data_IF_740596719793
#
_entry.id   IF_740596719793
#
_cell.length_a   1.000
_cell.length_b   1.000
_cell.length_c   1.000
_cell.angle_alpha   90.00
_cell.angle_beta   90.00
_cell.angle_gamma   90.00
#
_symmetry.space_group_name_H-M   'P 1'
#
loop_
_entity.id
_entity.type
_entity.pdbx_description
1 polymer ?
#
# COMPACT_ATOMS: atom_id res chain seq x y z
N UNK A 1 14.95 10.81 2.46
CA UNK A 1 14.18 9.23 2.35
C UNK A 1 13.46 8.57 3.48
N UNK A 2 12.78 8.09 4.03
CA UNK A 2 11.86 7.06 4.81
C UNK A 2 12.32 5.94 4.88
N UNK A 3 12.85 5.53 6.31
CA UNK A 3 12.83 4.10 6.35
C UNK A 3 12.03 3.38 7.20
N UNK A 4 10.95 2.45 7.17
CA UNK A 4 10.06 1.85 7.95
C UNK A 4 11.29 0.51 8.52
N UNK A 5 11.26 0.09 9.53
CA UNK A 5 11.73 -0.92 9.85
C UNK A 5 11.54 -1.80 11.33
N UNK A 6 10.67 -2.53 11.37
CA UNK A 6 10.17 -3.80 12.69
C UNK A 6 11.13 -3.24 13.73
N UNK A 7 10.68 -2.90 15.08
CA UNK A 7 10.84 -2.15 15.92
C UNK A 7 11.08 -3.84 16.66
N UNK A 8 11.71 -3.28 18.01
CA UNK A 8 12.11 -4.46 18.98
C UNK A 8 11.00 -5.17 19.29
N UNK A 9 9.82 -4.87 19.29
CA UNK A 9 8.71 -5.69 20.25
C UNK A 9 8.29 -6.68 18.27
N UNK A 10 8.54 -6.71 17.51
CA UNK A 10 8.08 -6.93 16.45
C UNK A 10 6.25 -6.76 16.16
N UNK A 11 6.05 -5.64 16.36
CA UNK A 11 4.53 -5.33 16.44
C UNK A 11 4.31 -4.10 14.86
N UNK A 12 3.10 -4.01 14.80
CA UNK A 12 2.63 -3.61 13.57
C UNK A 12 2.80 -2.05 13.95
N UNK A 13 3.44 -1.09 13.13
CA UNK A 13 3.63 0.13 12.91
C UNK A 13 3.04 0.70 11.53
N UNK A 14 2.72 2.09 11.92
CA UNK A 14 2.00 2.71 10.35
C UNK A 14 2.32 4.16 10.63
N UNK A 15 2.87 4.94 9.28
CA UNK A 15 3.10 6.36 8.88
C UNK A 15 2.23 7.04 8.37
N UNK A 16 1.19 7.61 9.04
CA UNK A 16 0.00 8.55 8.17
C UNK A 16 0.24 9.92 8.23
N UNK A 17 -0.40 10.26 6.57
CA UNK A 17 -0.66 11.46 6.53
C UNK A 17 -1.83 12.07 8.06
N UNK A 18 -1.58 13.53 8.11
CA UNK A 18 -2.08 14.22 9.07
C UNK A 18 -3.78 14.56 8.30
N UNK A 19 -3.64 14.90 7.17
CA UNK A 19 -4.99 15.00 6.15
C UNK A 19 -5.56 13.85 5.51
N UNK A 20 -7.14 13.68 5.49
CA UNK A 20 -7.75 13.03 4.62
C UNK A 20 -8.03 13.66 3.57
N UNK A 21 -7.86 12.37 2.64
CA UNK A 21 -7.82 11.99 1.28
C UNK A 21 -9.01 11.53 0.75
N UNK A 22 -10.01 12.21 -0.40
CA UNK A 22 -11.07 11.79 -1.16
C UNK A 22 -10.41 10.55 -2.26
N UNK A 23 -10.12 11.92 -3.91
CA UNK A 23 -10.07 11.28 -4.98
C UNK A 23 -8.11 11.97 -5.06
N UNK A 24 -7.81 10.78 -4.96
CA UNK A 24 -6.43 11.27 -5.29
C UNK A 24 -5.51 10.45 -6.36
N UNK A 25 -4.11 10.94 -7.06
CA UNK A 25 -3.13 10.14 -7.52
C UNK A 25 -2.10 10.45 -6.46
N UNK A 26 -1.47 9.29 -6.20
CA UNK A 26 -0.42 9.20 -5.04
C UNK A 26 0.72 8.22 -6.00
N UNK A 27 2.30 8.95 -5.99
CA UNK A 27 3.46 8.61 -6.52
C UNK A 27 4.78 8.36 -5.30
N UNK A 28 4.89 6.97 -5.51
CA UNK A 28 6.08 6.23 -4.52
C UNK A 28 7.32 5.88 -5.09
N UNK A 29 8.10 5.53 -4.61
CA UNK A 29 9.02 4.61 -4.87
C UNK A 29 9.18 4.05 -3.64
N UNK A 30 9.41 2.46 -3.37
CA UNK A 30 9.86 1.83 -2.26
C UNK A 30 11.13 0.97 -2.93
N UNK A 31 11.68 0.31 -1.72
CA UNK A 31 13.12 -0.77 -1.67
C UNK A 31 12.58 -1.75 -0.60
N UNK A 32 12.36 -2.77 -0.87
CA UNK A 32 12.71 -3.80 0.21
C UNK A 32 13.97 -4.42 0.45
N UNK A 33 14.68 -4.14 1.83
CA UNK A 33 15.91 -4.65 1.86
C UNK A 33 15.85 -5.96 3.14
N UNK A 34 14.55 -6.33 3.85
CA UNK A 34 14.51 -7.30 4.12
C UNK A 34 13.32 -7.35 3.89
N UNK A 35 12.69 -8.86 4.71
CA UNK A 35 11.14 -9.48 4.25
C UNK A 35 10.45 -7.96 4.15
N UNK A 36 9.54 -7.98 2.59
CA UNK A 36 8.85 -6.51 2.34
C UNK A 36 7.56 -6.40 2.45
N UNK A 37 7.04 -7.45 4.05
CA UNK A 37 5.30 -7.01 3.94
C UNK A 37 5.30 -5.88 4.47
N UNK A 38 4.46 -5.39 3.95
CA UNK A 38 4.32 -3.89 4.48
C UNK A 38 3.02 -3.48 3.21
N UNK A 39 2.77 -1.97 3.21
CA UNK A 39 1.83 -1.41 1.96
C UNK A 39 1.22 0.01 2.46
N UNK A 40 0.56 0.33 1.39
CA UNK A 40 0.03 1.39 1.41
C UNK A 40 -1.65 1.93 1.40
N UNK A 41 -1.67 2.08 2.77
CA UNK A 41 -3.41 2.24 3.14
C UNK A 41 -3.99 3.48 2.72
N UNK A 42 -5.18 3.17 1.88
CA UNK A 42 -6.36 4.61 1.19
C UNK A 42 -6.58 4.71 2.09
N UNK A 43 -7.70 6.04 1.97
CA UNK A 43 -9.02 6.34 2.89
C UNK A 43 -9.06 5.43 4.00
N UNK A 44 -8.15 5.52 4.71
CA UNK A 44 -7.90 4.33 5.68
C UNK A 44 -8.16 5.18 7.49
N UNK A 45 -8.64 4.96 8.63
CA UNK A 45 -8.86 5.36 9.58
C UNK A 45 -7.68 4.73 10.33
N UNK A 46 -7.29 4.69 12.26
CA UNK A 46 -6.48 3.87 12.74
C UNK A 46 -7.46 4.42 13.96
N UNK A 47 -7.33 3.41 14.44
CA UNK A 47 -8.05 3.76 16.00
C UNK A 47 -6.88 2.69 17.29
N UNK A 48 -6.22 3.51 17.79
CA UNK A 48 -5.59 3.23 18.62
C UNK A 48 -4.31 2.08 17.52
N UNK A 49 -4.04 1.39 18.07
CA UNK A 49 -2.89 0.51 16.54
C UNK A 49 -3.82 -0.33 16.01
N UNK A 50 -4.88 -0.40 15.60
CA UNK A 50 -5.75 -1.11 14.28
C UNK A 50 -5.89 0.18 13.56
N UNK A 51 -5.66 -0.12 12.84
CA UNK A 51 -5.57 0.62 11.07
C UNK A 51 -7.35 -0.39 10.68
N UNK A 52 -8.18 0.30 9.78
CA UNK A 52 -8.92 -0.38 8.95
C UNK A 52 -9.32 0.35 7.60
N UNK A 53 -8.91 -0.29 6.89
CA UNK A 53 -9.19 0.09 5.24
C UNK A 53 -8.73 -0.48 4.17
N UNK A 54 -8.07 0.21 3.35
CA UNK A 54 -7.71 -0.43 2.37
C UNK A 54 -6.39 -0.36 2.11
N UNK A 55 -5.16 -1.22 1.61
CA UNK A 55 -4.12 -0.88 1.27
C UNK A 55 -3.42 -1.75 -0.44
N UNK A 56 -2.79 -0.92 -0.64
CA UNK A 56 -2.42 -1.42 -2.15
C UNK A 56 -0.96 -2.39 -1.46
N UNK A 57 -0.65 -3.75 -1.77
CA UNK A 57 0.52 -4.53 -0.99
C UNK A 57 1.72 -3.75 -1.37
N UNK A 58 2.43 -4.20 -0.38
CA UNK A 58 4.08 -4.35 -0.83
C UNK A 58 4.38 -5.01 0.05
N UNK A 59 5.04 -6.59 -0.93
CA UNK A 59 5.25 -7.81 -0.47
C UNK A 59 6.54 -8.69 -1.03
N UNK A 60 6.83 -9.52 -0.73
CA UNK A 60 7.34 -10.31 -1.31
C UNK A 60 7.73 -10.81 -2.57
N UNK A 61 8.15 -11.24 -3.17
CA UNK A 61 8.12 -11.92 -4.80
C UNK A 61 7.02 -13.36 -4.69
N UNK A 62 6.07 -13.36 -4.95
CA UNK A 62 4.82 -14.35 -5.27
C UNK A 62 3.74 -13.96 -4.22
N UNK A 63 4.05 -12.45 -3.38
CA UNK A 63 3.45 -12.59 -2.68
C UNK A 63 2.24 -11.50 -3.12
N UNK A 64 2.02 -11.13 -4.45
CA UNK A 64 1.07 -9.82 -4.87
C UNK A 64 1.16 -8.74 -4.69
N UNK A 65 2.24 -7.91 -4.25
CA UNK A 65 2.55 -6.69 -4.76
C UNK A 65 2.15 -5.80 -5.43
N UNK A 66 0.97 -5.29 -5.51
CA UNK A 66 -0.06 -4.19 -6.22
C UNK A 66 -1.25 -4.61 -5.99
N UNK A 67 -1.37 -5.77 -5.46
CA UNK A 67 -3.16 -6.35 -4.69
C UNK A 67 -3.84 -5.40 -3.93
N UNK A 68 -5.06 -5.45 -4.09
CA UNK A 68 -5.88 -4.45 -3.26
C UNK A 68 -6.50 -5.43 -2.14
N UNK A 69 -5.73 -5.11 -0.81
CA UNK A 69 -6.59 -6.06 0.38
C UNK A 69 -7.64 -4.59 1.30
N UNK A 70 -8.17 -5.49 2.26
CA UNK A 70 -9.19 -4.19 3.19
C UNK A 70 -8.86 -4.96 4.47
N UNK A 71 -8.31 -4.78 5.21
CA UNK A 71 -7.45 -4.94 6.98
C UNK A 71 -8.61 -5.06 7.49
N UNK A 72 -9.15 -5.81 8.11
CA UNK A 72 -9.92 -6.33 9.39
C UNK A 72 -11.72 -5.94 8.33
N UNK A 73 -11.59 -5.83 7.40
CA UNK A 73 -12.84 -6.08 6.74
C UNK A 73 -13.02 -7.55 5.37
N UNK A 74 -13.09 -7.57 4.53
CA UNK A 74 -13.03 -8.47 3.10
C UNK A 74 -11.90 -9.28 3.06
N UNK A 75 -10.88 -8.87 3.35
CA UNK A 75 -9.57 -9.21 2.56
C UNK A 75 -9.37 -9.12 1.49
N UNK A 76 -8.47 -10.05 0.75
CA UNK A 76 -8.39 -9.93 -0.63
C UNK A 76 -9.45 -9.59 -1.64
N UNK A 77 -8.96 -8.03 -1.91
CA UNK A 77 -10.27 -7.72 -3.18
C UNK A 77 -9.81 -7.87 -4.51
N UNK A 78 -8.33 -7.78 -5.00
CA UNK A 78 -8.06 -8.20 -6.21
C UNK A 78 -6.63 -8.35 -5.98
N UNK A 79 -6.42 -9.61 -6.44
CA UNK A 79 -4.79 -10.09 -6.62
C UNK A 79 -4.46 -9.25 -8.09
N UNK A 80 -3.51 -9.18 -8.34
CA UNK A 80 -2.54 -9.13 -9.69
C UNK A 80 -2.54 -10.07 -10.16
N UNK A 81 -2.53 -10.61 -11.59
CA UNK A 81 -2.52 -11.70 -12.27
C UNK A 81 -0.85 -12.16 -11.82
N UNK A 82 -0.97 -13.78 -12.06
CA UNK A 82 0.17 -14.59 -11.89
C UNK A 82 1.41 -13.97 -12.59
N UNK A 83 1.61 -13.54 -14.28
CA UNK A 83 1.73 -13.08 -15.25
C UNK A 83 2.56 -11.72 -14.88
N UNK A 84 1.77 -10.82 -13.79
CA UNK A 84 2.20 -9.37 -13.70
C UNK A 84 3.37 -9.60 -12.23
N UNK A 85 3.37 -10.78 -11.69
CA UNK A 85 3.81 -10.69 -10.42
C UNK A 85 5.67 -10.26 -10.96
N UNK A 86 5.87 -10.58 -12.02
CA UNK A 86 7.26 -10.32 -12.19
C UNK A 86 7.73 -8.88 -12.58
N UNK A 87 7.12 -7.70 -12.27
CA UNK A 87 7.39 -6.44 -12.50
C UNK A 87 7.74 -6.12 -11.47
N UNK A 88 7.59 -7.05 -9.94
CA UNK A 88 8.54 -6.50 -8.66
C UNK A 88 9.58 -6.60 -8.93
N UNK A 89 10.62 -5.64 -8.93
CA UNK A 89 11.93 -6.03 -8.47
C UNK A 89 12.64 -5.82 -7.46
N UNK A 90 12.86 -6.88 -6.53
CA UNK A 90 13.24 -7.32 -5.49
C UNK A 90 14.66 -6.85 -5.31
N UNK A 91 14.88 -5.96 -4.05
CA UNK A 91 16.08 -5.55 -3.57
C UNK A 91 16.17 -4.32 -4.34
N UNK A 92 15.69 -3.92 -5.03
CA UNK A 92 15.95 -2.31 -6.16
C UNK A 92 14.63 -1.34 -5.92
N UNK A 93 15.09 -0.47 -6.83
CA UNK A 93 13.76 0.44 -6.63
C UNK A 93 12.70 0.70 -7.13
N UNK A 94 11.49 0.06 -6.74
CA UNK A 94 9.79 0.01 -7.51
C UNK A 94 9.42 1.82 -7.55
N UNK A 95 8.43 1.90 -8.52
CA UNK A 95 7.75 2.81 -8.69
C UNK A 95 6.48 2.60 -8.57
N UNK A 96 5.65 3.32 -7.28
CA UNK A 96 4.55 2.54 -7.38
C UNK A 96 3.40 3.73 -7.71
N UNK A 97 2.55 3.90 -8.39
CA UNK A 97 1.47 4.69 -8.82
C UNK A 97 0.13 3.97 -8.18
N UNK A 98 -0.74 5.51 -7.19
CA UNK A 98 -2.17 4.55 -6.96
C UNK A 98 -3.19 5.74 -7.43
N UNK A 99 -3.91 5.67 -8.25
CA UNK A 99 -5.08 6.40 -8.42
C UNK A 99 -6.94 5.74 -7.34
N UNK A 100 -6.84 6.79 -7.11
CA UNK A 100 -8.30 6.92 -6.31
C UNK A 100 -9.71 7.79 -7.00
N UNK A 101 -10.33 7.79 -7.52
CA UNK A 101 -11.68 8.14 -7.97
C UNK A 101 -12.51 7.67 -7.81
N UNK A 102 -13.42 8.23 -7.43
CA UNK A 102 -14.63 7.80 -7.16
C UNK A 102 -15.23 6.68 -5.98
N UNK A 103 -15.82 5.64 -6.39
CA UNK A 103 -15.80 4.24 -6.49
C UNK A 103 -14.53 3.13 -6.81
N UNK A 104 -13.54 3.96 -7.79
CA UNK A 104 -12.31 3.00 -8.37
C UNK A 104 -11.37 3.44 -7.82
N UNK A 105 -10.42 2.47 -7.57
CA UNK A 105 -8.81 2.17 -7.15
C UNK A 105 -8.22 1.48 -8.50
N UNK A 106 -6.58 2.01 -8.73
CA UNK A 106 -6.17 1.28 -9.98
C UNK A 106 -4.92 1.77 -9.48
N UNK A 107 -3.91 0.34 -9.21
CA UNK A 107 -2.76 0.49 -8.91
C UNK A 107 -1.83 -0.08 -9.88
N UNK A 108 -0.45 0.52 -10.63
CA UNK A 108 0.54 0.25 -11.00
C UNK A 108 1.88 0.20 -10.07
N UNK A 109 2.73 -0.79 -10.82
CA UNK A 109 3.95 -1.03 -10.76
C UNK A 109 4.66 -0.88 -11.67
N UNK A 110 6.30 0.20 -11.27
CA UNK A 110 7.24 0.26 -12.86
C UNK A 110 6.48 0.10 -13.88
N UNK A 111 5.19 1.26 -14.04
CA UNK A 111 4.57 1.24 -15.25
C UNK A 111 3.26 0.16 -15.91
N UNK A 112 3.85 -0.87 -15.48
CA UNK A 112 2.26 -1.96 -15.64
C UNK A 112 1.17 -1.60 -14.47
N UNK A 113 0.19 -2.00 -14.76
CA UNK A 113 -0.91 -1.59 -14.30
C UNK A 113 -1.14 -2.65 -13.69
N UNK A 114 -0.74 -3.13 -11.54
CA UNK A 114 -0.96 -4.49 -11.20
C UNK A 114 -2.58 -4.74 -10.70
N UNK A 115 -3.55 -3.68 -10.06
CA UNK A 115 -4.58 -4.15 -9.97
C UNK A 115 -5.48 -2.77 -10.50
N UNK A 116 -6.93 -3.34 -10.94
CA UNK A 116 -8.20 -2.28 -10.96
C UNK A 116 -9.44 -3.32 -10.20
N UNK A 117 -9.80 -2.59 -9.10
CA UNK A 117 -11.09 -2.48 -8.64
C UNK A 117 -12.30 -1.28 -8.52
N UNK A 118 -13.27 -1.92 -8.99
CA UNK A 118 -14.71 -1.19 -9.15
C UNK A 118 -14.99 -1.55 -7.64
N UNK A 119 -15.56 -0.49 -6.42
CA UNK A 119 -16.34 -1.34 -5.35
C UNK A 119 -17.11 -0.15 -5.25
N UNK A 120 -17.98 0.15 -4.78
CA UNK A 120 -19.48 1.02 -4.41
C UNK A 120 -18.84 1.48 -2.74
N UNK A 121 -18.73 0.07 -1.92
CA UNK A 121 -18.35 0.22 -0.49
C UNK A 121 -16.69 0.92 0.06
N UNK A 122 -15.81 0.69 -1.19
CA UNK A 122 -14.42 1.74 -1.56
C UNK A 122 -15.27 2.72 -1.95
N UNK A 123 -16.07 3.54 -2.49
CA UNK A 123 -16.19 4.85 -2.91
C UNK A 123 -16.91 5.58 -2.01
N UNK A 124 -17.20 4.81 -0.63
CA UNK A 124 -17.79 5.61 0.54
C UNK A 124 -16.54 6.16 1.40
N UNK A 125 -15.69 5.67 1.43
CA UNK A 125 -14.30 5.72 2.18
C UNK A 125 -13.53 7.21 1.92
N UNK A 126 -13.26 7.71 3.06
CA UNK A 126 -12.30 8.46 2.90
C UNK A 126 -11.10 8.63 4.30
N UNK A 127 -10.21 9.09 4.34
CA UNK A 127 -9.54 8.86 5.39
C UNK A 127 -7.48 9.17 4.80
N UNK A 128 -7.21 9.21 5.77
CA UNK A 128 -5.85 9.13 4.95
C UNK A 128 -5.22 7.98 4.66
N UNK A 129 -3.74 8.30 4.04
CA UNK A 129 -2.74 7.94 3.44
C UNK A 129 -1.98 7.36 4.35
N UNK A 130 -1.32 5.81 4.75
CA UNK A 130 -0.53 5.30 5.68
C UNK A 130 0.95 4.38 5.09
N UNK A 131 1.96 4.11 5.23
CA UNK A 131 3.02 3.27 5.29
C UNK A 131 2.56 2.70 6.53
N UNK A 132 2.75 1.36 5.90
CA UNK A 132 2.63 0.08 6.97
C UNK A 132 3.89 -0.58 7.38
N UNK A 133 4.96 -0.89 8.55
CA UNK A 133 4.93 -2.25 8.70
C UNK A 133 4.56 -3.45 9.91
N UNK A 134 4.34 -4.56 8.99
CA UNK A 134 3.73 -5.93 9.82
C UNK A 134 4.30 -6.54 10.62
N UNK A 135 3.63 -6.69 11.72
CA UNK A 135 4.20 -7.82 12.56
C UNK A 135 4.80 -8.97 12.72
N UNK A 136 5.92 -9.64 12.89
CA UNK A 136 6.21 -10.60 13.14
C UNK A 136 8.23 -10.11 12.77
N UNK A 137 8.57 -9.20 12.40
CA UNK A 137 9.68 -8.38 12.22
C UNK A 137 10.59 -9.15 11.23
N UNK A 138 11.83 -8.49 11.28
CA UNK A 138 12.55 -8.42 9.99
C UNK A 138 12.16 -7.79 8.58
N UNK A 139 11.55 -7.09 9.28
CA UNK A 139 11.11 -5.93 8.01
C UNK A 139 11.81 -5.09 7.46
N UNK A 140 11.90 -4.36 6.22
CA UNK A 140 12.65 -3.13 5.93
C UNK A 140 12.77 -3.10 4.98
N UNK A 141 11.68 -1.52 4.94
CA UNK A 141 11.35 -0.85 3.34
C UNK A 141 11.60 0.38 3.57
N UNK A 142 12.10 1.02 2.70
CA UNK A 142 12.65 2.20 2.45
C UNK A 142 11.75 2.93 1.44
N UNK A 143 11.23 4.34 1.55
CA UNK A 143 10.41 4.92 0.69
C UNK A 143 11.07 6.11 0.42
N UNK A 144 10.33 6.79 -0.58
CA UNK A 144 11.17 8.47 -1.50
C UNK A 144 10.20 8.63 -2.61
N UNK A 145 10.27 9.91 -2.65
CA UNK A 145 9.57 10.41 -3.88
C UNK A 145 8.52 10.58 -3.82
N UNK A 146 7.73 10.48 -2.55
CA UNK A 146 6.18 10.43 -2.12
C UNK A 146 5.32 11.83 -2.40
N UNK A 147 4.42 12.02 -3.30
CA UNK A 147 3.92 12.65 -4.42
C UNK A 147 2.72 12.50 -4.31
N UNK A 148 1.51 13.13 -3.84
CA UNK A 148 0.06 12.88 -3.71
C UNK A 148 -0.45 14.27 -4.11
N UNK A 149 -0.89 13.90 -5.43
CA UNK A 149 -2.09 15.16 -6.10
C UNK A 149 -3.36 14.87 -5.86
N UNK A 150 -4.27 15.68 -5.21
CA UNK A 150 -5.95 15.54 -5.58
C UNK A 150 -6.12 16.00 -6.83
N UNK A 151 -7.93 15.28 -6.77
CA UNK A 151 -8.00 15.10 -7.82
C UNK A 151 -9.68 15.75 -8.09
#
# INVERSE_FOLDING_TARGET
ELICESGPNKQYGYLSTDKAYKNFELSLQFKQEANGNSGVFVRSGIDGTKISGWQVEVAPENLHTGGIYESYGRGWLIQPKPEDEKWLKMGDWNTMKILVKGDEITSWLNGHQMAYLKDSTFGKGEGFIALQIHEGGGIKVRWKNIKVKEL
#
